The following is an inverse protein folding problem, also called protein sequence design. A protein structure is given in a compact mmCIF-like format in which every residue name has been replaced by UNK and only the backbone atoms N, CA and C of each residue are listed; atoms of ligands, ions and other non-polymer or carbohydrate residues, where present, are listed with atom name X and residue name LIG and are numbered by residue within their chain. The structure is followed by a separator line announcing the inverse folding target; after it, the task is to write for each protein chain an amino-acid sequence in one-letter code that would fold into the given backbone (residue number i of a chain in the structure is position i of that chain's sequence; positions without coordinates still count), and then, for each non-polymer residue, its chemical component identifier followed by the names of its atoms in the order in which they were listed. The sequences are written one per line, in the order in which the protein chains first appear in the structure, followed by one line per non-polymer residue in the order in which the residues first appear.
data_IF_698741953252
#
_entry.id   IF_698741953252
#
_cell.length_a   1.000
_cell.length_b   1.000
_cell.length_c   1.000
_cell.angle_alpha   90.00
_cell.angle_beta   90.00
_cell.angle_gamma   90.00
#
_symmetry.space_group_name_H-M   'P 1'
#
loop_
_entity.id
_entity.type
_entity.pdbx_description
1 polymer ?
#
# COMPACT_ATOMS: atom_id res chain seq x y z
N UNK A 1 21.88 -19.89 -20.24
CA UNK A 1 21.70 -18.63 -19.23
C UNK A 1 22.87 -17.89 -19.55
N UNK A 2 22.88 -16.61 -20.57
CA UNK A 2 23.48 -15.42 -20.33
C UNK A 2 23.91 -14.48 -18.83
N UNK A 3 24.70 -14.25 -17.70
CA UNK A 3 24.40 -13.22 -16.86
C UNK A 3 23.85 -11.98 -17.79
N UNK A 4 23.90 -11.56 -18.70
CA UNK A 4 22.44 -10.42 -19.20
C UNK A 4 21.26 -10.85 -19.49
N UNK A 5 20.89 -12.00 -19.74
CA UNK A 5 19.90 -12.25 -19.40
C UNK A 5 18.75 -12.29 -17.69
N UNK A 6 19.65 -12.35 -16.89
CA UNK A 6 19.18 -12.69 -15.43
C UNK A 6 19.07 -10.97 -15.00
N UNK A 7 19.86 -10.04 -15.41
CA UNK A 7 19.94 -8.73 -15.40
C UNK A 7 18.39 -8.08 -15.31
N UNK A 8 17.58 -8.49 -16.06
CA UNK A 8 16.23 -7.66 -16.48
C UNK A 8 15.67 -8.14 -15.71
N UNK A 9 15.25 -9.56 -15.24
CA UNK A 9 14.81 -10.27 -14.08
C UNK A 9 15.00 -9.65 -12.89
N UNK A 10 16.26 -9.45 -12.49
CA UNK A 10 17.15 -8.86 -11.01
C UNK A 10 15.66 -7.22 -11.22
N UNK A 11 16.21 -6.62 -11.84
CA UNK A 11 16.03 -5.25 -12.05
C UNK A 11 14.52 -5.05 -11.50
N UNK A 12 13.59 -5.98 -11.85
CA UNK A 12 12.07 -6.36 -12.29
C UNK A 12 11.79 -6.10 -10.35
N UNK A 13 12.50 -7.30 -10.07
CA UNK A 13 12.42 -8.02 -8.83
C UNK A 13 12.59 -6.68 -7.73
N UNK A 14 13.72 -5.73 -8.19
CA UNK A 14 14.34 -4.79 -7.45
C UNK A 14 13.01 -3.86 -7.42
N UNK A 15 13.02 -3.60 -8.08
CA UNK A 15 11.77 -2.42 -8.18
C UNK A 15 10.59 -2.45 -7.91
N UNK A 16 9.93 -3.81 -8.28
CA UNK A 16 8.97 -4.57 -7.47
C UNK A 16 8.91 -4.81 -5.58
N UNK A 17 10.43 -4.87 -5.59
CA UNK A 17 10.62 -4.64 -4.14
C UNK A 17 10.78 -3.44 -3.17
N UNK A 18 11.51 -2.17 -4.22
CA UNK A 18 11.32 -1.07 -3.99
C UNK A 18 10.00 -0.43 -3.80
N UNK A 19 9.00 -0.90 -4.64
CA UNK A 19 7.76 -0.16 -4.51
C UNK A 19 6.79 -0.57 -3.46
N UNK A 20 7.27 -2.44 -3.16
CA UNK A 20 6.54 -2.60 -2.01
C UNK A 20 7.03 -2.30 -0.40
N UNK A 21 8.73 -1.83 -0.61
CA UNK A 21 9.20 -1.60 1.07
C UNK A 21 8.62 -0.12 0.94
N UNK A 22 8.56 0.87 -0.27
CA UNK A 22 7.91 2.29 0.05
C UNK A 22 6.76 2.20 0.97
N UNK A 23 5.83 1.21 -0.27
CA UNK A 23 3.99 1.36 0.56
C UNK A 23 4.40 0.96 2.22
N UNK A 24 5.46 0.44 2.67
CA UNK A 24 5.61 0.11 3.78
C UNK A 24 5.79 0.84 4.80
N UNK A 25 6.55 2.12 4.23
CA UNK A 25 6.58 2.96 5.35
C UNK A 25 6.01 4.23 5.68
N UNK A 26 4.62 4.28 5.29
CA UNK A 26 3.64 5.33 5.27
C UNK A 26 3.04 5.08 6.81
N UNK A 27 3.50 3.90 7.49
CA UNK A 27 2.78 3.77 9.17
C UNK A 27 3.02 3.57 10.21
N UNK A 28 4.56 4.38 9.96
CA UNK A 28 4.89 5.02 11.50
C UNK A 28 4.69 5.45 11.70
N UNK A 29 3.89 6.56 11.26
CA UNK A 29 3.27 7.68 12.30
C UNK A 29 1.93 8.01 12.88
N UNK A 30 1.35 6.80 13.13
CA UNK A 30 0.42 6.51 13.42
C UNK A 30 0.52 7.04 15.05
N UNK A 31 1.43 5.75 15.65
CA UNK A 31 1.90 4.80 17.06
C UNK A 31 2.32 6.53 17.32
N UNK A 32 3.61 6.61 16.44
CA UNK A 32 4.67 7.77 17.36
C UNK A 32 4.12 8.80 17.13
N UNK A 33 3.01 9.47 16.44
CA UNK A 33 1.89 10.17 16.58
C UNK A 33 0.99 10.34 18.33
N UNK A 34 0.36 9.17 18.43
CA UNK A 34 -0.11 8.91 19.72
C UNK A 34 1.09 8.95 20.90
N UNK A 35 2.05 8.58 20.70
CA UNK A 35 3.10 8.26 21.50
C UNK A 35 3.44 9.72 22.34
N UNK A 36 4.02 10.44 21.27
CA UNK A 36 4.20 12.10 21.46
C UNK A 36 2.86 12.72 22.09
N UNK A 37 1.54 12.61 22.12
CA UNK A 37 0.03 13.09 22.33
C UNK A 37 0.16 12.77 23.89
N UNK A 38 0.42 11.22 24.13
CA UNK A 38 0.57 11.08 25.71
C UNK A 38 1.56 11.64 25.99
N UNK A 39 2.76 11.91 26.12
CA UNK A 39 4.16 12.35 26.32
C UNK A 39 3.54 13.96 26.53
N UNK A 40 3.03 14.00 26.00
CA UNK A 40 2.20 16.36 25.51
C UNK A 40 1.29 16.33 26.29
N UNK A 41 0.46 15.09 27.09
CA UNK A 41 -0.53 15.37 27.92
C UNK A 41 0.39 15.35 29.60
N UNK A 42 1.69 14.39 29.70
CA UNK A 42 2.37 14.27 30.93
C UNK A 42 2.56 15.45 31.27
N UNK A 43 3.66 16.14 30.41
CA UNK A 43 4.03 17.16 30.60
C UNK A 43 2.93 18.54 30.81
N UNK A 44 1.75 18.76 30.65
CA UNK A 44 0.52 19.61 30.92
C UNK A 44 0.83 19.65 32.27
N UNK A 45 0.42 20.74 33.00
CA UNK A 45 0.27 20.89 34.29
C UNK A 45 -1.08 20.84 34.45
N UNK A 46 -1.31 20.43 35.35
CA UNK A 46 -2.68 20.50 35.66
C UNK A 46 -4.13 21.34 35.97
N UNK A 47 -3.33 22.25 36.27
CA UNK A 47 -4.29 23.91 36.19
C UNK A 47 -4.58 24.56 34.66
N UNK A 48 -4.27 23.66 33.63
CA UNK A 48 -4.32 24.00 32.22
C UNK A 48 -5.95 23.12 32.18
N UNK A 49 -6.59 24.79 31.69
CA UNK A 49 -8.35 24.27 31.10
C UNK A 49 -8.00 23.46 30.28
N UNK A 50 -7.60 23.10 29.52
CA UNK A 50 -7.70 22.92 28.06
C UNK A 50 -6.96 21.29 28.32
N UNK A 51 -6.77 20.92 29.56
CA UNK A 51 -6.14 19.43 29.60
C UNK A 51 -6.72 18.04 29.89
N UNK A 52 -8.18 18.82 30.05
CA UNK A 52 -9.33 17.90 30.11
C UNK A 52 -9.89 17.56 29.02
N UNK A 53 -9.95 18.43 27.78
CA UNK A 53 -10.33 18.72 26.77
C UNK A 53 -9.30 17.42 25.69
N UNK A 54 -7.69 17.37 25.93
CA UNK A 54 -6.72 16.90 25.48
C UNK A 54 -6.81 15.87 26.12
N UNK A 55 -7.41 15.47 27.10
CA UNK A 55 -7.11 14.14 27.31
C UNK A 55 -8.27 13.19 27.09
N UNK A 56 -9.53 13.52 26.83
CA UNK A 56 -10.59 13.27 26.36
C UNK A 56 -10.49 12.99 24.25
N UNK A 57 -9.36 13.94 24.26
CA UNK A 57 -9.27 13.51 22.68
C UNK A 57 -7.78 12.37 22.10
N UNK A 58 -7.25 11.80 23.23
CA UNK A 58 -5.96 11.40 23.43
C UNK A 58 -6.56 9.66 23.25
N UNK A 59 -8.06 9.82 24.50
CA UNK A 59 -8.54 9.08 24.57
C UNK A 59 -9.75 8.37 23.21
N UNK A 60 -10.00 9.49 22.59
CA UNK A 60 -10.78 8.70 21.40
C UNK A 60 -9.62 8.24 20.56
N UNK A 61 -8.50 9.23 20.46
CA UNK A 61 -8.02 8.05 19.37
C UNK A 61 -6.96 7.09 19.64
N UNK A 62 -6.54 6.70 20.92
CA UNK A 62 -6.33 5.14 21.24
C UNK A 62 -7.51 4.16 20.93
N UNK A 63 -8.78 4.78 21.51
CA UNK A 63 -10.07 3.96 21.08
C UNK A 63 -10.34 3.47 19.63
N UNK A 64 -10.28 4.82 18.74
CA UNK A 64 -9.70 4.78 17.28
C UNK A 64 -8.85 3.70 16.63
N UNK A 65 -7.55 3.95 17.59
CA UNK A 65 -6.43 2.86 16.69
C UNK A 65 -6.87 1.44 17.56
N UNK A 66 -7.45 0.92 18.38
CA UNK A 66 -8.00 -0.08 18.66
C UNK A 66 -9.03 -0.92 17.68
N UNK A 67 -9.76 -0.03 17.50
CA UNK A 67 -10.82 -0.68 16.60
C UNK A 67 -10.06 -0.65 15.20
N UNK A 68 -9.97 0.29 15.00
CA UNK A 68 -9.21 -0.05 13.46
C UNK A 68 -7.77 -0.74 13.44
N UNK A 69 -7.39 -1.40 14.53
CA UNK A 69 -6.38 -2.36 14.14
C UNK A 69 -7.02 -3.70 13.85
N UNK A 70 -8.11 -3.85 15.16
CA UNK A 70 -8.64 -5.16 14.35
C UNK A 70 -9.14 -5.57 13.19
N UNK A 71 -9.85 -4.45 12.59
CA UNK A 71 -10.86 -4.67 11.45
C UNK A 71 -10.08 -4.18 10.28
N UNK A 72 -8.85 -3.80 10.15
CA UNK A 72 -8.06 -3.59 8.86
C UNK A 72 -7.45 -4.65 7.92
N UNK A 73 -8.40 -5.17 7.31
CA UNK A 73 -7.59 -6.23 6.62
C UNK A 73 -6.77 -5.57 5.51
N UNK A 74 -5.78 -6.56 4.53
CA UNK A 74 -4.93 -6.75 3.57
C UNK A 74 -5.96 -7.36 2.65
N UNK A 75 -6.22 -6.43 1.08
CA UNK A 75 -6.83 -7.34 0.23
C UNK A 75 -5.87 -8.38 -0.69
N UNK A 76 -6.01 -9.83 -0.31
CA UNK A 76 -5.11 -10.70 -1.20
C UNK A 76 -5.82 -11.14 -2.25
N UNK A 77 -7.18 -10.56 -2.41
CA UNK A 77 -7.25 -11.27 -4.06
C UNK A 77 -6.51 -10.13 -5.10
N UNK A 78 -6.84 -8.61 -4.23
CA UNK A 78 -6.51 -7.45 -5.00
C UNK A 78 -5.12 -7.38 -5.38
N UNK A 79 -4.09 -8.60 -4.75
CA UNK A 79 -2.86 -8.09 -4.52
C UNK A 79 -2.24 -9.70 -5.42
N UNK A 80 -2.99 -10.03 -5.11
CA UNK A 80 -3.37 -11.40 -6.53
C UNK A 80 -3.06 -11.14 -7.92
N UNK A 81 -4.24 -10.59 -7.88
CA UNK A 81 -4.72 -10.13 -8.72
C UNK A 81 -3.49 -9.28 -9.82
N UNK A 82 -3.17 -8.11 -8.62
CA UNK A 82 -2.13 -7.37 -9.17
C UNK A 82 -0.60 -7.97 -9.65
N UNK A 83 -0.37 -9.33 -9.24
CA UNK A 83 0.66 -9.91 -9.02
C UNK A 83 0.69 -10.47 -10.32
N UNK A 84 -0.77 -11.12 -10.99
CA UNK A 84 -1.51 -11.78 -11.80
C UNK A 84 -0.81 -10.80 -13.35
N UNK A 85 -1.23 -9.82 -13.89
CA UNK A 85 -1.33 -8.73 -14.35
C UNK A 85 0.33 -8.77 -15.07
N UNK A 86 1.01 -8.31 -13.62
CA UNK A 86 2.62 -8.07 -13.70
C UNK A 86 2.94 -9.28 -14.23
N UNK A 87 2.70 -10.74 -14.37
CA UNK A 87 3.20 -11.94 -14.95
C UNK A 87 3.16 -12.06 -16.29
N UNK A 88 1.72 -11.05 -16.58
CA UNK A 88 1.39 -11.43 -18.21
C UNK A 88 2.29 -10.22 -18.78
N UNK A 89 2.06 -9.21 -18.13
CA UNK A 89 2.80 -7.92 -18.60
C UNK A 89 4.69 -8.28 -19.06
N UNK A 90 5.20 -9.28 -18.39
CA UNK A 90 6.72 -9.93 -18.66
C UNK A 90 6.49 -10.89 -19.36
N UNK A 91 5.56 -11.68 -19.45
CA UNK A 91 5.66 -12.51 -20.67
C UNK A 91 5.45 -11.81 -22.38
N UNK A 92 4.40 -10.84 -22.47
CA UNK A 92 3.84 -9.85 -23.26
C UNK A 92 4.77 -8.90 -23.80
N UNK A 93 5.88 -8.36 -23.01
CA UNK A 93 7.01 -8.03 -22.93
C UNK A 93 8.26 -8.35 -24.02
N UNK A 94 8.56 -9.73 -23.03
CA UNK A 94 9.72 -10.59 -23.75
C UNK A 94 9.63 -11.27 -25.02
N UNK A 95 8.00 -11.83 -25.20
CA UNK A 95 7.25 -12.15 -26.65
C UNK A 95 7.77 -10.77 -27.55
N UNK A 96 7.43 -9.74 -26.98
CA UNK A 96 7.22 -8.55 -27.81
C UNK A 96 8.74 -8.14 -28.37
N UNK A 97 9.79 -8.13 -27.41
CA UNK A 97 10.85 -8.14 -27.91
C UNK A 97 11.67 -9.05 -28.50
N UNK A 98 11.65 -10.07 -28.17
CA UNK A 98 11.99 -11.82 -28.61
C UNK A 98 12.15 -11.61 -30.22
N UNK A 99 10.59 -11.30 -31.07
CA UNK A 99 10.28 -11.68 -32.18
C UNK A 99 10.14 -10.36 -33.02
N UNK A 100 10.26 -9.12 -32.45
CA UNK A 100 10.54 -7.80 -33.77
C UNK A 100 9.44 -7.37 -34.14
N UNK A 101 9.59 -5.92 -35.07
CA UNK A 101 8.77 -6.26 -35.90
C UNK A 101 7.38 -5.87 -35.44
N UNK A 102 6.15 -5.89 -35.99
CA UNK A 102 4.95 -5.91 -35.62
C UNK A 102 4.62 -6.27 -34.31
N UNK A 103 5.58 -7.57 -33.40
CA UNK A 103 5.26 -7.77 -32.08
C UNK A 103 5.83 -6.50 -31.23
N UNK A 104 6.22 -5.53 -31.69
CA UNK A 104 6.24 -4.53 -30.98
C UNK A 104 5.10 -3.36 -30.05
N UNK A 105 3.98 -4.39 -30.54
CA UNK A 105 2.54 -3.75 -30.17
C UNK A 105 2.45 -4.45 -29.03
N UNK A 106 3.04 -5.51 -28.76
CA UNK A 106 2.67 -6.37 -27.53
C UNK A 106 3.53 -5.49 -26.24
N UNK A 107 4.39 -5.01 -26.74
CA UNK A 107 5.71 -4.05 -25.36
C UNK A 107 4.54 -3.38 -25.28
N UNK A 108 3.97 -1.92 -26.15
CA UNK A 108 3.42 -1.07 -25.54
C UNK A 108 2.15 -1.36 -24.67
N UNK A 109 1.34 -2.61 -25.05
CA UNK A 109 0.48 -3.44 -24.52
C UNK A 109 0.74 -3.62 -23.38
N UNK A 110 1.93 -4.16 -23.17
CA UNK A 110 2.65 -4.85 -21.69
C UNK A 110 2.99 -3.17 -20.54
N UNK A 111 2.89 -2.37 -21.23
CA UNK A 111 3.34 -0.92 -20.76
C UNK A 111 2.32 -0.65 -19.75
N UNK A 112 0.99 -0.79 -20.69
CA UNK A 112 -0.32 -0.14 -20.05
C UNK A 112 -1.10 -1.52 -18.67
N UNK A 113 -0.56 -2.64 -19.09
CA UNK A 113 -0.71 -3.49 -18.00
C UNK A 113 0.06 -3.25 -16.89
N UNK A 114 1.44 -3.04 -16.87
CA UNK A 114 1.81 -2.57 -15.68
C UNK A 114 1.38 -1.83 -15.17
N UNK A 115 1.18 -0.74 -16.01
CA UNK A 115 0.38 0.69 -15.17
C UNK A 115 -0.68 0.35 -14.57
N UNK A 116 -1.53 -0.29 -15.05
CA UNK A 116 -2.79 -1.05 -14.26
C UNK A 116 -2.63 -2.01 -13.05
N UNK A 117 -1.41 -2.70 -13.16
CA UNK A 117 -0.98 -3.62 -12.17
C UNK A 117 -0.06 -3.21 -10.83
N UNK A 118 0.55 -1.81 -11.35
CA UNK A 118 1.35 -1.06 -10.14
C UNK A 118 -0.40 -0.10 -9.99
N UNK A 119 -1.31 0.58 -10.06
CA UNK A 119 -2.68 0.96 -9.54
C UNK A 119 -3.13 0.04 -8.92
N UNK A 120 -3.50 -1.41 -9.18
CA UNK A 120 -3.96 -2.03 -8.35
C UNK A 120 -3.22 -2.91 -7.15
N UNK A 121 -2.45 -2.84 -7.05
CA UNK A 121 -1.17 -2.83 -6.00
C UNK A 121 -1.07 -2.22 -5.15
N UNK A 122 -1.30 -1.03 -5.34
CA UNK A 122 -1.40 0.30 -5.10
C UNK A 122 -1.92 0.63 -3.75
N UNK A 123 -3.35 0.48 -4.37
CA UNK A 123 -4.29 0.31 -3.80
C UNK A 123 -5.35 -0.81 -3.19
N UNK A 124 -4.41 -2.24 -3.15
CA UNK A 124 -4.43 -3.34 -2.42
C UNK A 124 -3.73 -3.60 -1.06
N UNK A 125 -2.62 -3.01 -1.43
CA UNK A 125 -1.01 -3.02 -0.60
C UNK A 125 -1.31 -2.69 1.00
N UNK A 126 -2.53 -1.34 0.92
CA UNK A 126 -2.99 -0.54 2.11
C UNK A 126 -4.11 -1.16 2.76
N UNK A 127 -3.81 -1.57 4.04
CA UNK A 127 -4.90 -1.92 4.83
C UNK A 127 -6.19 -0.87 4.78
N UNK A 128 -7.06 -1.45 4.64
CA UNK A 128 -8.10 -0.67 4.76
C UNK A 128 -9.45 -1.70 5.68
N UNK A 129 -10.50 -0.37 6.24
CA UNK A 129 -11.34 -1.08 6.75
C UNK A 129 -12.59 -1.43 5.27
N UNK A 130 -13.16 -2.99 4.91
CA UNK A 130 -13.97 -3.29 4.51
C UNK A 130 -14.86 -4.13 4.66
N UNK A 131 -16.00 -4.09 3.51
CA UNK A 131 -17.39 -4.54 4.06
C UNK A 131 -17.37 -6.01 4.00
N UNK A 132 -18.34 -6.73 4.17
CA UNK A 132 -18.51 -8.12 3.37
C UNK A 132 -18.33 -8.32 1.82
N UNK A 133 -18.33 -7.48 1.43
CA UNK A 133 -18.23 -7.99 -0.40
C UNK A 133 -17.00 -6.81 -0.42
N UNK A 134 -16.01 -6.92 0.39
CA UNK A 134 -14.69 -6.28 0.02
C UNK A 134 -14.31 -4.82 -0.30
N UNK A 135 -15.24 -3.75 -0.29
CA UNK A 135 -15.28 -3.30 -0.90
C UNK A 135 -14.78 -1.94 0.25
N UNK A 136 -14.11 -0.56 0.04
CA UNK A 136 -13.02 0.06 0.89
C UNK A 136 -14.74 0.80 1.66
N UNK A 137 -14.39 0.80 3.02
CA UNK A 137 -15.72 1.84 4.17
C UNK A 137 -14.97 2.54 4.19
N UNK A 138 -15.47 3.91 3.27
CA UNK A 138 -15.12 5.51 3.52
C UNK A 138 -15.72 5.91 4.86
N UNK A 139 -14.93 6.63 5.90
CA UNK A 139 -15.84 7.60 6.75
C UNK A 139 -16.71 8.43 6.43
N UNK A 140 -16.70 8.54 5.46
CA UNK A 140 -17.61 9.64 4.66
C UNK A 140 -19.43 9.38 4.81
N UNK A 141 -19.55 8.30 4.56
CA UNK A 141 -20.87 7.62 4.81
C UNK A 141 -21.76 7.77 5.87
N UNK A 142 -22.60 8.10 6.07
CA UNK A 142 -23.46 8.81 7.16
C UNK A 142 -24.07 7.35 7.98
#
# INVERSE_FOLDING_TARGET
MKWTDLTPVLIALLSLAGVVWQSRRTRYDGRDRLKRDIELLAMMPDDLEGKSRYREHVDASISILIEDEDVRSRDWVGISMGLTLLAIAVVLAWVGVGNGGWWHLLTVTAGFIVFAAVVCLSISAGKHRRDERGRVISRTQP
#
